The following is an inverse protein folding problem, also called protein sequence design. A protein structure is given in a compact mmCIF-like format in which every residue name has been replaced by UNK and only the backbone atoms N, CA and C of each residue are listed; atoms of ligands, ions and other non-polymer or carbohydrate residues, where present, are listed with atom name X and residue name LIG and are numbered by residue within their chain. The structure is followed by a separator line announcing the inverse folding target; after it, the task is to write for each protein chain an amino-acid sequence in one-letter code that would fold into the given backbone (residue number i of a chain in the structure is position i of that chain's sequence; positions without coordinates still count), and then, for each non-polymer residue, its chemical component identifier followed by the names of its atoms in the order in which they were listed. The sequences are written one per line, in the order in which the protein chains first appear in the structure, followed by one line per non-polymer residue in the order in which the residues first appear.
data_IF_988418655510
#
_entry.id   IF_988418655510
#
_cell.length_a   1.000
_cell.length_b   1.000
_cell.length_c   1.000
_cell.angle_alpha   90.00
_cell.angle_beta   90.00
_cell.angle_gamma   90.00
#
_symmetry.space_group_name_H-M   'P 1'
#
loop_
_entity.id
_entity.type
_entity.pdbx_description
1 polymer ?
#
# COMPACT_ATOMS: atom_id res chain seq x y z
N UNK A 1 -8.16 -16.88 10.94
CA UNK A 1 -8.70 -16.39 9.56
C UNK A 1 -10.03 -15.67 9.30
N UNK A 2 -11.15 -15.99 9.74
CA UNK A 2 -12.56 -15.49 9.81
C UNK A 2 -12.37 -14.31 10.57
N UNK A 3 -11.57 -14.02 11.62
CA UNK A 3 -11.53 -12.97 12.80
C UNK A 3 -10.72 -11.54 11.93
N UNK A 4 -10.02 -12.34 10.96
CA UNK A 4 -9.19 -10.72 10.50
C UNK A 4 -9.80 -10.26 9.24
N UNK A 5 -11.07 -11.65 8.55
CA UNK A 5 -11.82 -11.04 7.76
C UNK A 5 -13.04 -10.03 7.83
N UNK A 6 -13.43 -10.50 9.59
CA UNK A 6 -14.60 -9.81 9.99
C UNK A 6 -13.95 -7.97 10.31
N UNK A 7 -12.75 -8.25 11.30
CA UNK A 7 -11.99 -6.62 11.26
C UNK A 7 -11.87 -6.41 9.85
N UNK A 8 -11.84 -6.94 8.91
CA UNK A 8 -11.59 -5.88 7.35
C UNK A 8 -12.71 -5.70 7.00
N UNK A 9 -13.69 -6.24 7.63
CA UNK A 9 -14.97 -6.18 6.95
C UNK A 9 -15.54 -4.41 7.76
N UNK A 10 -15.25 -4.61 8.91
CA UNK A 10 -15.46 -3.56 9.99
C UNK A 10 -15.06 -2.49 10.04
N UNK A 11 -13.36 -2.76 9.51
CA UNK A 11 -12.76 -1.47 8.61
C UNK A 11 -13.08 -1.09 7.71
N UNK A 12 -13.64 -2.10 6.71
CA UNK A 12 -14.67 -1.22 5.80
C UNK A 12 -15.55 -0.62 5.75
N UNK A 13 -16.79 -0.61 7.11
CA UNK A 13 -18.08 0.35 7.11
C UNK A 13 -17.50 1.13 8.05
N UNK A 14 -16.62 1.34 8.66
CA UNK A 14 -16.38 2.38 9.81
C UNK A 14 -16.37 3.73 8.94
N UNK A 15 -16.38 4.59 7.86
CA UNK A 15 -15.77 4.94 6.98
C UNK A 15 -14.91 5.18 6.04
N UNK A 16 -14.22 4.20 6.54
CA UNK A 16 -12.66 3.84 5.34
C UNK A 16 -13.07 3.93 4.21
N UNK A 17 -14.32 3.13 3.55
CA UNK A 17 -14.77 3.05 2.42
C UNK A 17 -14.69 4.62 1.86
N UNK A 18 -14.98 5.81 2.32
CA UNK A 18 -14.81 7.50 1.97
C UNK A 18 -13.07 7.26 1.47
N UNK A 19 -11.97 7.14 2.22
CA UNK A 19 -10.85 7.37 2.13
C UNK A 19 -10.25 6.27 0.96
N UNK A 20 -10.66 4.88 0.91
CA UNK A 20 -10.54 4.26 -0.12
C UNK A 20 -11.15 4.42 -1.36
N UNK A 21 -12.10 4.89 -1.58
CA UNK A 21 -12.61 5.43 -2.57
C UNK A 21 -11.65 7.03 -3.19
N UNK A 22 -11.30 7.87 -2.33
CA UNK A 22 -10.56 8.65 -2.31
C UNK A 22 -9.24 8.52 -2.90
N UNK A 23 -8.93 7.34 -2.83
CA UNK A 23 -7.56 6.47 -2.92
C UNK A 23 -7.80 6.03 -4.76
N UNK A 24 -8.98 5.50 -5.06
CA UNK A 24 -9.33 5.32 -6.39
C UNK A 24 -9.63 5.84 -7.07
N UNK A 25 -10.24 7.13 -6.65
CA UNK A 25 -10.77 8.09 -7.66
C UNK A 25 -9.31 8.80 -7.94
N UNK A 26 -8.67 9.16 -7.60
CA UNK A 26 -7.38 9.71 -7.58
C UNK A 26 -6.64 8.68 -8.71
N UNK A 27 -6.41 7.09 -8.46
CA UNK A 27 -5.88 6.29 -9.19
C UNK A 27 -6.43 6.11 -10.50
N UNK A 28 -7.78 6.26 -10.72
CA UNK A 28 -8.67 6.75 -12.19
C UNK A 28 -8.31 7.78 -12.45
N UNK A 29 -8.25 8.79 -12.38
CA UNK A 29 -7.92 9.95 -12.53
C UNK A 29 -6.60 10.03 -13.53
N UNK A 30 -5.31 9.51 -12.71
CA UNK A 30 -4.01 9.25 -13.18
C UNK A 30 -4.27 8.34 -14.59
N UNK A 31 -5.14 7.15 -14.40
CA UNK A 31 -5.07 6.12 -14.95
C UNK A 31 -5.49 6.87 -16.46
N UNK A 32 -6.69 7.77 -16.35
CA UNK A 32 -7.23 8.46 -17.44
C UNK A 32 -6.22 9.41 -18.27
N UNK A 33 -5.32 9.97 -17.17
CA UNK A 33 -4.31 10.83 -18.03
C UNK A 33 -2.99 10.56 -18.68
N UNK A 34 -2.68 8.82 -17.72
CA UNK A 34 -1.84 8.25 -19.12
C UNK A 34 -2.15 7.61 -19.72
N UNK A 35 -3.89 7.48 -19.93
CA UNK A 35 -4.13 6.94 -21.66
C UNK A 35 -4.66 7.97 -22.73
N UNK A 36 -5.16 8.85 -21.75
CA UNK A 36 -5.35 10.12 -23.26
C UNK A 36 -4.19 10.64 -23.78
N UNK A 37 -3.02 10.39 -22.93
CA UNK A 37 -1.50 11.07 -23.51
C UNK A 37 -1.32 10.96 -24.85
N UNK A 38 -0.99 12.25 -25.43
CA UNK A 38 -0.84 12.43 -27.03
C UNK A 38 -0.03 11.62 -27.74
N UNK A 39 0.96 11.77 -27.08
CA UNK A 39 2.37 11.15 -27.38
C UNK A 39 2.90 9.85 -26.94
N UNK A 40 1.35 9.02 -26.73
CA UNK A 40 2.01 7.37 -27.13
C UNK A 40 1.82 6.72 -25.46
N UNK A 41 1.83 5.99 -24.46
CA UNK A 41 2.19 5.53 -23.62
C UNK A 41 3.95 5.24 -23.56
N UNK A 42 4.61 6.42 -22.76
CA UNK A 42 5.96 5.78 -22.30
C UNK A 42 6.29 4.75 -21.40
N UNK A 43 7.49 4.01 -21.41
CA UNK A 43 7.85 3.41 -20.32
C UNK A 43 7.70 4.33 -19.09
N UNK A 44 8.25 5.06 -19.09
CA UNK A 44 8.03 6.22 -18.11
C UNK A 44 6.72 6.71 -17.29
N UNK A 45 5.91 6.47 -18.02
CA UNK A 45 3.92 7.01 -17.66
C UNK A 45 3.93 5.71 -16.86
N UNK A 46 4.61 3.97 -17.40
CA UNK A 46 3.67 3.05 -16.42
C UNK A 46 4.70 3.25 -15.04
N UNK A 47 5.80 3.58 -15.65
CA UNK A 47 6.22 3.76 -13.54
C UNK A 47 5.80 4.66 -12.79
N UNK A 48 5.10 5.42 -13.59
CA UNK A 48 4.00 6.88 -12.95
C UNK A 48 3.17 6.42 -12.47
N UNK A 49 2.24 5.54 -12.87
CA UNK A 49 1.13 5.01 -13.24
C UNK A 49 0.99 3.79 -11.72
N UNK A 50 2.15 3.27 -11.40
CA UNK A 50 2.79 2.41 -10.92
C UNK A 50 2.86 2.94 -9.36
N UNK A 51 3.06 4.22 -9.68
CA UNK A 51 3.54 4.83 -7.95
C UNK A 51 5.54 4.69 -8.15
N UNK A 52 6.32 4.53 -8.62
CA UNK A 52 7.43 4.48 -9.03
C UNK A 52 8.23 5.34 -9.26
N UNK A 53 10.01 5.78 -9.22
CA UNK A 53 10.44 6.27 -9.66
C UNK A 53 11.17 5.76 -10.88
N UNK A 54 11.09 7.23 -12.32
CA UNK A 54 11.68 6.43 -13.76
C UNK A 54 12.92 7.30 -13.48
N UNK A 55 13.95 6.49 -13.30
CA UNK A 55 15.70 7.34 -13.75
C UNK A 55 15.70 8.50 -12.44
N UNK A 56 16.51 9.50 -13.14
CA UNK A 56 16.80 10.95 -12.29
C UNK A 56 15.90 11.97 -12.49
N UNK A 57 14.88 11.75 -13.77
CA UNK A 57 14.39 12.84 -13.80
C UNK A 57 13.03 13.18 -13.57
N UNK A 58 12.78 12.75 -12.10
CA UNK A 58 11.39 12.66 -11.26
C UNK A 58 10.74 13.88 -11.71
N UNK A 59 9.29 14.24 -11.97
CA UNK A 59 8.97 15.48 -11.76
C UNK A 59 7.90 15.31 -10.22
N UNK A 60 7.37 16.94 -10.16
CA UNK A 60 6.79 17.24 -9.22
C UNK A 60 5.82 16.33 -8.80
N UNK A 61 5.02 16.34 -9.67
CA UNK A 61 3.60 15.32 -9.80
C UNK A 61 3.90 14.18 -9.93
N UNK A 62 5.10 13.39 -10.06
CA UNK A 62 5.38 11.94 -9.76
C UNK A 62 5.64 12.15 -8.41
N UNK A 63 6.35 12.92 -7.25
CA UNK A 63 6.69 12.93 -6.17
C UNK A 63 5.30 12.65 -5.28
N UNK A 64 4.75 13.70 -5.77
CA UNK A 64 3.48 14.02 -4.97
C UNK A 64 2.45 12.75 -5.20
N UNK A 65 2.46 11.99 -6.00
CA UNK A 65 1.64 11.16 -6.45
C UNK A 65 2.46 9.53 -5.68
N UNK A 66 3.40 9.39 -5.84
CA UNK A 66 4.23 8.70 -5.02
C UNK A 66 4.23 8.55 -3.13
N UNK A 67 4.01 10.11 -2.52
CA UNK A 67 4.48 10.71 -1.50
C UNK A 67 2.39 10.15 -0.93
N UNK A 68 1.39 10.82 -2.12
CA UNK A 68 0.32 9.88 -1.50
C UNK A 68 0.22 8.76 -1.37
N UNK A 69 0.41 7.69 -2.37
CA UNK A 69 0.38 6.53 -1.82
C UNK A 69 0.92 6.05 -0.65
N UNK A 70 1.99 5.83 -1.11
CA UNK A 70 2.58 5.88 0.39
C UNK A 70 1.86 6.43 1.89
N UNK A 71 1.79 7.80 2.10
CA UNK A 71 0.61 8.17 2.63
C UNK A 71 -0.57 7.53 3.23
N UNK A 72 -1.36 7.23 2.37
CA UNK A 72 -2.46 6.53 1.99
C UNK A 72 -2.02 4.97 2.93
N UNK A 73 -1.01 4.31 2.70
CA UNK A 73 -0.32 2.95 3.16
C UNK A 73 -0.30 3.14 4.15
N UNK A 74 1.03 3.65 4.88
CA UNK A 74 1.25 4.51 6.03
C UNK A 74 -0.64 4.04 7.02
N UNK A 75 -1.20 5.48 6.35
CA UNK A 75 -2.23 5.46 7.36
C UNK A 75 -3.34 4.59 7.50
N UNK A 76 -3.32 3.55 6.43
CA UNK A 76 -3.88 2.12 6.56
C UNK A 76 -3.31 1.41 7.17
N UNK A 77 -2.20 1.07 7.38
CA UNK A 77 -1.46 0.28 8.47
C UNK A 77 -1.72 1.11 10.00
N UNK A 78 -1.41 1.92 10.46
CA UNK A 78 -1.98 2.71 11.42
C UNK A 78 -3.42 2.38 11.98
N UNK A 79 -4.23 2.39 11.13
CA UNK A 79 -5.86 2.15 11.31
C UNK A 79 -6.16 0.87 11.65
N UNK A 80 -5.08 -0.09 11.10
CA UNK A 80 -5.57 -1.71 11.33
C UNK A 80 -5.13 -1.85 12.45
N UNK A 81 -3.48 -1.09 12.91
CA UNK A 81 -3.18 -1.65 14.30
C UNK A 81 -4.16 -0.92 15.36
N UNK A 82 -4.52 0.58 15.00
CA UNK A 82 -5.51 0.96 16.26
C UNK A 82 -6.85 0.11 15.91
N UNK A 83 -7.26 -0.21 15.31
CA UNK A 83 -8.21 -1.07 15.52
C UNK A 83 -8.04 -2.36 16.25
N UNK A 84 -7.26 -3.05 16.09
CA UNK A 84 -6.47 -4.15 16.83
C UNK A 84 -6.45 -3.70 18.30
N UNK A 85 -5.76 -2.85 18.71
CA UNK A 85 -5.54 -2.09 20.17
C UNK A 85 -7.24 -2.47 20.48
N UNK A 86 -8.05 -1.81 20.16
CA UNK A 86 -9.66 -1.72 20.58
C UNK A 86 -10.23 -2.61 20.66
N UNK A 87 -10.48 -3.97 19.79
CA UNK A 87 -11.05 -4.60 19.41
C UNK A 87 -11.03 -6.31 19.66
N UNK A 88 -9.26 -6.63 19.71
CA UNK A 88 -8.75 -7.66 19.85
C UNK A 88 -9.08 -7.97 21.56
N UNK A 89 -9.77 -8.99 21.55
CA UNK A 89 -9.86 -9.86 23.32
C UNK A 89 -8.06 -10.53 23.41
N UNK A 90 -7.83 -10.63 22.42
CA UNK A 90 -6.01 -11.07 22.43
C UNK A 90 -4.91 -9.63 22.89
N UNK A 91 -5.27 -8.77 22.48
CA UNK A 91 -4.23 -7.62 23.26
C UNK A 91 -4.70 -7.23 24.91
N UNK A 92 -6.42 -7.44 25.20
CA UNK A 92 -6.54 -7.20 26.61
C UNK A 92 -6.11 -8.38 27.67
N UNK A 93 -5.94 -9.49 27.11
CA UNK A 93 -5.57 -10.81 27.49
C UNK A 93 -4.25 -11.39 27.62
N UNK A 94 -3.22 -11.07 26.89
CA UNK A 94 -2.08 -11.39 26.31
C UNK A 94 -0.54 -10.39 26.76
N UNK A 95 -0.72 -9.95 27.69
CA UNK A 95 0.90 -9.11 27.86
C UNK A 95 2.07 -9.50 27.54
N UNK A 96 1.77 -11.01 27.58
CA UNK A 96 3.02 -11.96 27.86
C UNK A 96 3.47 -12.26 26.12
N UNK A 97 3.23 -12.37 25.21
CA UNK A 97 3.22 -12.40 24.09
C UNK A 97 2.65 -11.62 22.86
N UNK A 98 3.13 -9.97 23.01
CA UNK A 98 2.66 -9.32 22.07
C UNK A 98 3.12 -9.01 21.01
N UNK A 99 4.44 -9.12 21.13
CA UNK A 99 5.86 -9.10 19.94
C UNK A 99 5.45 -10.28 18.96
N UNK A 100 4.87 -11.59 19.30
CA UNK A 100 4.59 -12.55 17.80
C UNK A 100 3.63 -12.11 17.31
N UNK A 101 2.64 -11.89 18.28
CA UNK A 101 1.18 -11.66 17.43
C UNK A 101 1.02 -10.11 16.60
N UNK A 102 2.25 -9.33 16.63
CA UNK A 102 2.37 -7.65 16.09
C UNK A 102 3.14 -8.50 14.60
N UNK A 103 3.75 -9.05 14.71
CA UNK A 103 5.25 -9.94 13.53
C UNK A 103 4.25 -10.63 12.87
N UNK A 104 3.40 -11.72 13.53
CA UNK A 104 2.00 -12.46 12.63
C UNK A 104 1.00 -11.18 11.84
N UNK A 105 0.97 -10.10 12.23
CA UNK A 105 0.01 -9.36 11.93
C UNK A 105 0.45 -8.50 10.92
N UNK A 106 1.76 -7.95 10.80
CA UNK A 106 2.49 -7.59 10.15
C UNK A 106 2.76 -8.02 9.42
N UNK A 107 3.01 -9.76 8.68
CA UNK A 107 3.26 -10.53 7.79
C UNK A 107 2.07 -10.17 7.03
N UNK A 108 1.10 -11.03 7.87
CA UNK A 108 -1.01 -10.80 7.41
C UNK A 108 -0.63 -9.55 6.06
N UNK A 109 -0.63 -8.08 7.07
CA UNK A 109 -0.70 -7.07 6.13
C UNK A 109 0.29 -6.98 5.05
N UNK A 110 1.73 -7.78 4.85
CA UNK A 110 2.43 -7.46 3.72
C UNK A 110 2.35 -8.03 2.85
N UNK A 111 1.39 -9.35 3.24
CA UNK A 111 1.02 -10.51 2.12
C UNK A 111 0.17 -9.57 1.29
N UNK A 112 -0.76 -8.90 2.33
CA UNK A 112 -2.27 -8.42 1.59
C UNK A 112 -1.57 -7.32 0.46
N UNK A 113 -0.39 -6.65 0.84
CA UNK A 113 -0.37 -5.48 -0.02
C UNK A 113 0.75 -6.33 -1.19
N UNK A 114 1.48 -7.55 -1.18
CA UNK A 114 1.92 -8.01 -2.33
C UNK A 114 0.99 -8.24 -3.35
N UNK A 115 0.05 -8.86 -3.01
CA UNK A 115 -1.17 -9.55 -3.91
C UNK A 115 -2.17 -8.06 -4.33
N UNK A 116 -2.28 -7.43 -3.40
CA UNK A 116 -2.48 -5.83 -4.34
C UNK A 116 -2.03 -5.04 -5.53
N UNK A 117 -0.41 -5.09 -4.94
CA UNK A 117 0.34 -4.79 -5.96
C UNK A 117 0.49 -5.45 -7.38
N UNK A 118 0.40 -6.47 -6.93
CA UNK A 118 0.74 -7.77 -7.93
C UNK A 118 -0.42 -7.83 -8.80
N UNK A 119 -2.14 -7.90 -8.66
CA UNK A 119 -2.88 -7.22 -9.48
C UNK A 119 -2.68 -6.21 -9.90
N UNK A 120 -2.37 -5.05 -9.22
CA UNK A 120 -2.41 -4.00 -9.69
C UNK A 120 -1.57 -3.31 -10.62
N UNK A 121 0.14 -4.20 -10.51
CA UNK A 121 0.65 -4.45 -11.84
C UNK A 121 0.37 -5.30 -12.93
N UNK A 122 -0.31 -6.18 -12.71
CA UNK A 122 -0.92 -7.29 -13.56
C UNK A 122 -2.24 -6.79 -15.05
N UNK A 123 -2.98 -5.60 -13.88
CA UNK A 123 -3.66 -5.03 -14.66
C UNK A 123 -3.06 -3.90 -15.79
N UNK A 124 -2.89 -3.38 -15.06
CA UNK A 124 -2.03 -2.38 -15.41
C UNK A 124 -1.05 -2.33 -16.82
N UNK A 125 -0.36 -3.42 -16.52
CA UNK A 125 0.30 -4.19 -17.57
C UNK A 125 -0.51 -5.01 -18.75
N UNK A 126 -1.86 -5.17 -18.25
CA UNK A 126 -2.52 -5.58 -19.37
C UNK A 126 -3.60 -4.82 -20.01
N UNK A 127 -3.60 -3.85 -19.47
CA UNK A 127 -4.16 -2.90 -20.25
C UNK A 127 -3.13 -2.07 -21.12
N UNK A 128 -1.76 -1.91 -20.34
CA UNK A 128 -0.48 -0.95 -21.69
C UNK A 128 0.28 -2.75 -22.14
N UNK A 129 0.05 -3.46 -22.12
CA UNK A 129 1.14 -4.42 -22.96
C UNK A 129 1.36 -3.98 -24.51
N UNK A 130 0.57 -3.29 -25.11
CA UNK A 130 0.80 -3.22 -26.38
C UNK A 130 1.46 -2.40 -26.80
N UNK A 131 1.99 -1.19 -25.51
CA UNK A 131 2.38 -0.03 -25.30
C UNK A 131 4.00 -0.05 -24.72
N UNK A 132 3.87 -1.35 -23.34
CA UNK A 132 4.95 -1.34 -22.77
C UNK A 132 5.84 -2.82 -22.90
N UNK A 133 6.91 -2.73 -22.59
CA UNK A 133 7.86 -3.74 -22.76
C UNK A 133 7.75 -4.21 -20.91
N UNK A 134 7.82 -6.00 -20.33
CA UNK A 134 7.95 -6.14 -19.16
C UNK A 134 8.87 -5.96 -18.71
N UNK A 135 9.54 -4.89 -17.41
CA UNK A 135 10.17 -4.77 -17.02
C UNK A 135 10.58 -5.62 -15.18
N UNK A 136 11.77 -6.15 -15.66
CA UNK A 136 11.54 -6.99 -13.55
C UNK A 136 12.27 -5.64 -13.11
N UNK A 137 12.84 -4.77 -13.53
CA UNK A 137 12.76 -3.79 -12.21
C UNK A 137 12.21 -3.06 -12.10
N UNK A 138 10.92 -2.41 -13.02
CA UNK A 138 10.04 -1.78 -12.49
C UNK A 138 8.85 -2.82 -11.74
N UNK A 139 9.11 -3.91 -11.83
CA UNK A 139 7.99 -5.27 -11.44
C UNK A 139 8.43 -5.12 -9.78
N UNK A 140 9.80 -5.09 -9.24
CA UNK A 140 10.48 -5.46 -8.00
C UNK A 140 10.26 -3.78 -7.06
N UNK A 141 10.70 -3.10 -7.69
CA UNK A 141 10.15 -1.45 -7.35
C UNK A 141 9.43 -1.70 -6.77
N UNK A 142 7.94 -1.72 -7.77
CA UNK A 142 6.26 -2.00 -6.93
C UNK A 142 6.37 -2.86 -5.65
N UNK A 143 6.68 -3.63 -5.41
CA UNK A 143 6.76 -4.48 -4.43
C UNK A 143 7.89 -3.93 -3.05
N UNK A 144 8.76 -3.49 -3.68
CA UNK A 144 10.07 -3.70 -2.51
C UNK A 144 9.80 -2.50 -1.56
N UNK A 145 9.38 -0.92 -2.46
CA UNK A 145 9.20 0.12 -2.36
C UNK A 145 7.80 0.01 -1.26
N UNK A 146 6.57 -0.49 -1.00
CA UNK A 146 5.59 -0.52 -0.68
C UNK A 146 5.74 -1.36 0.83
N UNK A 147 6.13 -2.79 0.66
CA UNK A 147 6.42 -3.64 1.53
C UNK A 147 7.67 -2.96 2.58
N UNK A 148 8.50 -2.33 1.90
CA UNK A 148 9.60 -1.80 2.77
C UNK A 148 8.98 -0.53 3.26
N UNK A 149 8.37 0.55 2.99
CA UNK A 149 7.93 1.49 4.32
C UNK A 149 6.93 1.03 4.86
N UNK A 150 6.35 -0.38 5.41
CA UNK A 150 5.70 -0.62 6.09
C UNK A 150 6.43 -1.23 6.97
N UNK A 151 7.93 -1.36 6.95
CA UNK A 151 8.46 -2.92 7.67
C UNK A 151 9.22 -1.45 8.35
N UNK A 152 9.41 -0.12 7.53
CA UNK A 152 10.01 1.15 8.39
C UNK A 152 9.29 1.61 9.26
N UNK A 153 8.02 1.98 9.08
CA UNK A 153 6.40 1.91 9.73
C UNK A 153 6.28 1.24 11.24
N UNK A 154 6.34 0.20 10.66
CA UNK A 154 6.20 -0.86 11.82
C UNK A 154 7.76 -1.09 12.91
N UNK A 155 8.88 -0.85 12.34
CA UNK A 155 10.23 -0.85 12.97
C UNK A 155 10.08 0.82 14.19
N UNK A 156 9.51 1.85 13.68
CA UNK A 156 9.03 2.99 14.12
C UNK A 156 8.38 3.20 15.28
N UNK A 157 6.97 2.45 15.08
CA UNK A 157 6.22 2.24 16.11
C UNK A 157 5.97 1.07 16.83
N UNK A 158 7.22 0.28 17.24
CA UNK A 158 7.58 -0.86 17.81
C UNK A 158 8.80 -0.43 18.99
N UNK A 159 9.80 0.64 18.27
CA UNK A 159 10.24 1.71 19.12
C UNK A 159 9.54 2.33 19.83
N UNK A 160 8.85 2.82 19.41
CA UNK A 160 8.02 3.95 20.70
C UNK A 160 7.17 3.31 21.25
N UNK A 161 6.49 2.06 20.69
CA UNK A 161 5.72 0.72 22.07
C UNK A 161 6.71 1.02 23.02
N UNK A 162 7.88 0.23 22.74
CA UNK A 162 8.88 -0.42 23.75
C UNK A 162 9.31 0.94 24.68
N UNK A 163 9.21 1.87 24.14
CA UNK A 163 9.36 3.10 25.12
C UNK A 163 8.66 3.89 26.14
N UNK A 164 7.34 3.32 25.73
CA UNK A 164 6.28 3.20 26.55
C UNK A 164 5.63 2.63 27.98
N UNK A 165 6.77 1.46 27.58
CA UNK A 165 6.24 0.62 28.91
C UNK A 165 7.30 0.67 29.38
#
# INVERSE_FOLDING_TARGET
MIYQLCVLRDLIKKSYLKFFGVWLLFLLIIFSLVIVSPVGVRLSDFYFLLGVFYTYDVTFLEVLWIGFQLLSLIYMFLLFLEFEKYNSSEFLLLRCKMRCVLINKLLIFSLFITLFRLLFFGVSFLVLHNSVVFDWFCFWQNIILYVGTIFVVFLLYLVTFLRNI
#
